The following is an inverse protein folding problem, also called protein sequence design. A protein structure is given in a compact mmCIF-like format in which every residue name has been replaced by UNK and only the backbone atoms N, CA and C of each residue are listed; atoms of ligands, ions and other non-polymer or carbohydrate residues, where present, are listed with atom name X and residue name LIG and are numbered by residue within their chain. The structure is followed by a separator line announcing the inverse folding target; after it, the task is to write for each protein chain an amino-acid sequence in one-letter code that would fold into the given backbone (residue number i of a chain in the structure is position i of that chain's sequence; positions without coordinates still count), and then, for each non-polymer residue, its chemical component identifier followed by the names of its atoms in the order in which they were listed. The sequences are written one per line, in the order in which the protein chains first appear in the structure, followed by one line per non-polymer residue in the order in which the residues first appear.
data_IF_474813582258
#
_entry.id   IF_474813582258
#
_cell.length_a   1.000
_cell.length_b   1.000
_cell.length_c   1.000
_cell.angle_alpha   90.00
_cell.angle_beta   90.00
_cell.angle_gamma   90.00
#
_symmetry.space_group_name_H-M   'P 1'
#
loop_
_entity.id
_entity.type
_entity.pdbx_description
1 polymer ?
#
# COMPACT_ATOMS: atom_id res chain seq x y z
N UNK A 1 -32.59 -9.38 44.36
CA UNK A 1 -32.48 -7.79 44.23
C UNK A 1 -31.49 -7.33 45.10
N UNK A 2 -30.41 -6.55 44.22
CA UNK A 2 -29.22 -5.48 44.58
C UNK A 2 -28.35 -5.42 43.81
N UNK A 3 -28.88 -4.30 43.27
CA UNK A 3 -27.49 -3.14 42.06
C UNK A 3 -26.58 -2.55 42.81
N UNK A 4 -25.71 -2.63 41.55
CA UNK A 4 -24.89 -1.85 41.75
C UNK A 4 -23.30 -1.81 41.22
N UNK A 5 -23.36 -1.66 39.31
CA UNK A 5 -22.75 -0.16 39.53
C UNK A 5 -21.31 -0.34 39.29
N UNK A 6 -20.60 -0.49 37.87
CA UNK A 6 -19.71 -0.20 37.31
C UNK A 6 -19.08 0.61 37.62
N UNK A 7 -17.42 0.78 37.73
CA UNK A 7 -16.81 2.30 36.51
C UNK A 7 -15.85 1.76 35.79
N UNK A 8 -16.28 2.32 34.70
CA UNK A 8 -15.08 2.81 33.93
C UNK A 8 -13.69 2.49 34.48
N UNK A 9 -12.86 1.58 33.35
CA UNK A 9 -11.61 2.66 33.04
C UNK A 9 -10.39 1.81 32.20
N UNK A 10 -9.75 2.33 30.82
CA UNK A 10 -8.81 2.22 30.16
C UNK A 10 -8.48 0.78 29.41
N UNK A 11 -9.09 1.27 28.38
CA UNK A 11 -8.31 0.74 26.82
C UNK A 11 -6.80 1.07 26.90
N UNK A 12 -5.85 0.76 26.93
CA UNK A 12 -4.65 0.74 26.05
C UNK A 12 -4.31 0.33 24.48
N UNK A 13 -4.61 1.23 23.98
CA UNK A 13 -3.99 1.61 22.71
C UNK A 13 -2.13 1.03 22.70
N UNK A 14 -2.32 0.27 22.47
CA UNK A 14 -0.72 -0.48 22.54
C UNK A 14 -0.85 -1.06 20.83
N UNK A 15 -0.61 -0.35 19.72
CA UNK A 15 -0.63 -0.82 19.06
C UNK A 15 1.22 -0.42 18.19
N UNK A 16 2.08 -1.32 19.05
CA UNK A 16 3.79 -2.28 18.57
C UNK A 16 3.57 -2.67 16.99
N UNK A 17 4.20 -1.57 16.61
CA UNK A 17 4.71 -1.47 15.31
C UNK A 17 5.01 -3.18 15.08
N UNK A 18 3.64 -3.86 14.14
CA UNK A 18 4.15 -4.81 13.75
C UNK A 18 5.01 -4.81 12.75
N UNK A 19 5.92 -5.70 13.20
CA UNK A 19 7.05 -6.59 12.36
C UNK A 19 6.42 -7.40 11.63
N UNK A 20 6.01 -6.99 10.00
CA UNK A 20 4.87 -7.87 9.04
C UNK A 20 6.26 -8.67 8.30
N UNK A 21 6.17 -10.22 8.34
CA UNK A 21 7.27 -10.88 7.74
C UNK A 21 6.04 -10.94 6.75
N UNK A 22 6.04 -10.88 5.78
CA UNK A 22 5.52 -11.63 4.60
C UNK A 22 6.46 -13.12 4.14
N UNK A 23 5.45 -13.89 4.70
CA UNK A 23 6.16 -15.24 4.55
C UNK A 23 5.83 -15.29 2.67
N UNK A 24 6.73 -16.32 1.78
CA UNK A 24 7.19 -16.13 0.20
C UNK A 24 6.18 -16.95 -0.11
N UNK A 25 5.39 -16.26 -0.30
CA UNK A 25 4.09 -16.85 -1.71
C UNK A 25 4.70 -17.18 -3.08
N UNK A 26 5.49 -17.92 -3.39
CA UNK A 26 6.03 -18.11 -5.03
C UNK A 26 5.54 -18.84 -5.59
N UNK A 27 4.64 -18.18 -6.75
CA UNK A 27 3.90 -18.51 -7.61
C UNK A 27 4.89 -17.63 -8.77
N UNK A 28 5.51 -18.37 -9.82
CA UNK A 28 5.88 -17.63 -11.10
C UNK A 28 4.60 -18.36 -11.75
N UNK A 29 3.86 -16.92 -12.31
CA UNK A 29 3.26 -16.63 -13.25
C UNK A 29 3.88 -15.39 -14.11
N UNK A 30 4.15 -15.63 -15.05
CA UNK A 30 4.51 -14.72 -16.04
C UNK A 30 3.37 -13.62 -16.30
N UNK A 31 2.69 -13.08 -15.78
CA UNK A 31 1.85 -11.90 -16.13
C UNK A 31 2.48 -10.79 -16.32
N UNK A 32 2.43 -10.81 -17.32
CA UNK A 32 2.97 -9.37 -18.44
C UNK A 32 3.04 -8.10 -17.44
N UNK A 33 4.38 -8.00 -17.43
CA UNK A 33 4.08 -6.47 -16.54
C UNK A 33 4.80 -5.61 -17.57
N UNK A 34 4.17 -5.26 -18.34
CA UNK A 34 4.01 -3.72 -19.61
C UNK A 34 4.33 -3.03 -18.32
N UNK A 35 5.91 -3.20 -17.98
CA UNK A 35 6.24 -1.29 -17.86
C UNK A 35 6.14 -0.91 -18.99
N UNK A 36 4.87 0.14 -19.67
CA UNK A 36 4.81 1.27 -20.08
C UNK A 36 6.05 1.82 -20.62
N UNK A 37 6.96 1.77 -21.42
CA UNK A 37 7.97 2.88 -21.75
C UNK A 37 6.76 3.62 -22.34
N UNK A 38 6.63 4.61 -21.93
CA UNK A 38 5.51 5.88 -22.35
C UNK A 38 6.85 6.56 -23.27
N UNK A 39 6.19 6.21 -24.91
CA UNK A 39 7.13 6.35 -25.86
C UNK A 39 7.85 7.49 -25.82
N UNK A 40 9.21 6.96 -26.93
CA UNK A 40 10.08 7.68 -27.53
C UNK A 40 9.90 9.46 -27.24
N UNK A 41 10.28 9.61 -26.27
CA UNK A 41 10.57 11.74 -26.19
C UNK A 41 11.13 11.37 -24.68
N UNK A 42 12.75 11.58 -25.28
CA UNK A 42 13.15 11.45 -24.00
C UNK A 42 13.09 12.06 -22.71
N UNK A 43 13.06 11.97 -21.16
CA UNK A 43 12.81 11.93 -20.10
C UNK A 43 13.65 10.46 -19.44
N UNK A 44 15.00 10.61 -18.95
CA UNK A 44 15.60 9.76 -17.96
C UNK A 44 14.62 9.93 -16.81
N UNK A 45 14.61 9.14 -16.20
CA UNK A 45 13.88 9.25 -14.78
C UNK A 45 14.58 10.06 -13.86
N UNK A 46 13.82 11.42 -14.35
CA UNK A 46 15.12 12.79 -13.39
C UNK A 46 14.77 12.76 -11.91
N UNK A 47 15.99 12.78 -11.46
CA UNK A 47 15.92 12.97 -9.87
C UNK A 47 15.10 13.53 -9.54
N UNK A 48 14.03 13.53 -8.34
CA UNK A 48 13.15 14.31 -7.67
C UNK A 48 13.40 13.91 -6.45
N UNK A 49 13.51 15.37 -5.76
CA UNK A 49 13.83 15.41 -4.26
C UNK A 49 12.65 14.47 -3.70
N UNK A 50 13.08 13.38 -2.85
CA UNK A 50 12.38 13.11 -2.05
C UNK A 50 12.14 13.77 -1.10
N UNK A 51 10.08 13.76 -0.57
CA UNK A 51 9.73 14.98 0.48
C UNK A 51 9.97 14.48 1.96
N UNK A 52 10.61 15.37 2.73
CA UNK A 52 10.50 15.47 4.02
C UNK A 52 9.41 15.96 4.14
N UNK A 53 8.63 15.03 5.30
CA UNK A 53 7.22 15.36 5.75
C UNK A 53 7.76 15.87 6.80
N UNK A 54 6.85 16.89 6.98
CA UNK A 54 6.63 17.37 8.26
C UNK A 54 6.22 17.08 9.50
N UNK A 55 6.30 16.58 10.69
CA UNK A 55 5.98 16.15 11.74
C UNK A 55 4.39 16.92 11.63
N UNK A 56 2.75 16.63 11.68
CA UNK A 56 1.86 17.16 11.70
C UNK A 56 0.88 17.38 10.58
N UNK A 57 1.82 16.90 9.23
CA UNK A 57 0.96 17.55 8.19
C UNK A 57 -0.25 16.39 7.85
N UNK A 58 -1.49 16.83 7.59
CA UNK A 58 -2.61 15.47 7.60
C UNK A 58 -2.52 15.45 6.06
N UNK A 59 -2.78 14.39 5.26
CA UNK A 59 -2.93 13.90 3.75
C UNK A 59 -4.19 13.63 3.72
N UNK A 60 -4.89 13.70 2.85
CA UNK A 60 -6.60 12.85 1.98
C UNK A 60 -5.27 12.02 0.87
N UNK A 61 -5.39 10.92 1.00
CA UNK A 61 -4.82 9.17 0.58
C UNK A 61 -5.79 8.54 -0.18
N UNK A 62 -6.10 8.17 -0.94
CA UNK A 62 -7.29 7.17 -1.41
C UNK A 62 -6.47 5.60 -1.37
N UNK A 63 -6.83 4.72 -0.41
CA UNK A 63 -6.33 3.77 -0.36
C UNK A 63 -7.48 2.44 -0.47
N UNK A 64 -6.41 1.51 -1.81
CA UNK A 64 -7.39 0.69 -2.37
C UNK A 64 -7.65 -0.72 -1.83
N UNK A 65 -8.77 -1.19 -1.57
CA UNK A 65 -8.75 -2.81 -1.07
C UNK A 65 -9.42 -3.81 -2.24
N UNK A 66 -8.87 -4.49 -2.34
CA UNK A 66 -8.90 -5.70 -3.51
C UNK A 66 -10.16 -6.56 -2.59
N UNK A 67 -11.28 -7.13 -2.82
CA UNK A 67 -12.21 -8.35 -2.50
C UNK A 67 -11.90 -9.70 -2.89
N UNK A 68 -11.89 -10.50 -1.78
CA UNK A 68 -12.40 -12.32 -1.94
C UNK A 68 -14.00 -12.40 -2.29
N UNK A 69 -13.94 -12.66 -4.00
CA UNK A 69 -15.15 -12.96 -4.38
C UNK A 69 -15.54 -14.46 -4.03
N UNK A 70 -16.26 -14.65 -2.64
CA UNK A 70 -15.95 -15.74 -2.28
C UNK A 70 -17.48 -15.73 -1.52
N UNK A 71 -18.46 -16.53 -2.34
CA UNK A 71 -20.03 -16.47 -1.49
C UNK A 71 -20.24 -16.94 0.08
N UNK A 72 -20.26 -15.52 1.00
CA UNK A 72 -20.41 -15.89 2.08
C UNK A 72 -21.77 -15.50 2.20
N UNK A 73 -23.08 -16.36 1.93
CA UNK A 73 -24.46 -16.32 1.99
C UNK A 73 -24.51 -16.70 3.48
N UNK A 74 -24.32 -15.51 4.35
CA UNK A 74 -25.52 -16.36 5.81
C UNK A 74 -24.79 -15.26 6.36
N UNK A 75 -24.84 -13.64 6.33
CA UNK A 75 -24.78 -12.37 7.36
C UNK A 75 -24.86 -11.60 6.84
N UNK A 76 -24.48 -11.05 5.42
CA UNK A 76 -24.61 -9.81 4.66
C UNK A 76 -23.62 -9.00 4.74
N UNK A 77 -22.68 -9.48 5.75
CA UNK A 77 -21.73 -8.27 5.63
C UNK A 77 -20.37 -9.15 4.63
N UNK A 78 -19.77 -8.29 3.44
CA UNK A 78 -18.65 -9.32 2.85
C UNK A 78 -17.21 -8.79 4.17
N UNK A 79 -16.86 -10.06 4.14
CA UNK A 79 -15.61 -9.84 5.68
C UNK A 79 -14.80 -9.42 5.28
N UNK A 80 -14.36 -7.84 4.72
CA UNK A 80 -13.33 -7.09 4.28
C UNK A 80 -13.05 -7.26 6.15
N UNK A 81 -12.13 -7.71 6.62
CA UNK A 81 -11.51 -7.23 7.29
C UNK A 81 -10.93 -5.98 7.74
N UNK A 82 -11.48 -4.88 7.17
CA UNK A 82 -10.86 -3.39 6.99
C UNK A 82 -10.00 -2.90 8.05
N UNK A 83 -9.60 -3.51 8.71
CA UNK A 83 -8.44 -3.42 10.28
C UNK A 83 -7.38 -3.94 9.72
N UNK A 84 -7.52 -5.24 8.65
CA UNK A 84 -5.87 -5.77 8.22
C UNK A 84 -5.62 -4.95 6.98
N UNK A 85 -5.92 -4.06 6.32
CA UNK A 85 -5.39 -3.57 4.83
C UNK A 85 -5.19 -2.20 4.59
N UNK A 86 -6.46 -1.22 5.52
CA UNK A 86 -6.35 0.01 5.22
C UNK A 86 -4.65 0.60 5.66
N UNK A 87 -4.49 -0.55 6.99
CA UNK A 87 -2.96 0.07 7.72
C UNK A 87 -1.71 0.15 6.71
N UNK A 88 -1.84 -1.10 6.30
CA UNK A 88 -0.99 -1.36 5.05
C UNK A 88 -0.71 -0.27 3.95
N UNK A 89 -2.22 -0.18 3.55
CA UNK A 89 -2.46 0.81 2.55
C UNK A 89 -1.94 2.19 2.28
N UNK A 90 -2.08 2.66 3.85
CA UNK A 90 -2.10 3.97 3.99
C UNK A 90 -0.23 4.01 4.03
N UNK A 91 0.46 3.13 5.39
CA UNK A 91 1.58 3.10 5.41
C UNK A 91 2.15 3.38 4.15
N UNK A 92 1.78 2.82 3.52
CA UNK A 92 2.47 3.02 1.76
C UNK A 92 3.02 3.76 0.92
N UNK A 93 2.04 4.90 1.70
CA UNK A 93 2.18 6.30 0.93
C UNK A 93 3.73 6.95 1.69
N UNK A 94 4.26 6.81 2.85
CA UNK A 94 5.19 7.17 3.49
C UNK A 94 6.61 6.40 3.11
N UNK A 95 7.60 7.18 3.48
CA UNK A 95 8.70 6.18 3.20
C UNK A 95 9.02 4.82 3.85
N UNK A 96 9.12 3.93 3.00
CA UNK A 96 9.17 2.20 3.19
C UNK A 96 10.56 1.84 3.02
N UNK A 97 11.10 1.17 3.93
CA UNK A 97 12.81 0.83 3.79
C UNK A 97 12.31 -0.68 2.89
N UNK A 98 13.12 -0.70 1.75
CA UNK A 98 13.42 -2.11 1.44
C UNK A 98 14.70 -2.60 1.85
N UNK A 99 14.89 -3.99 1.58
CA UNK A 99 16.06 -4.80 1.13
C UNK A 99 15.77 -6.09 0.87
N UNK A 100 16.99 -6.49 -0.10
CA UNK A 100 16.52 -7.51 -0.89
C UNK A 100 18.05 -8.59 -0.68
N UNK A 101 17.81 -9.58 -0.41
CA UNK A 101 18.94 -10.68 -0.06
C UNK A 101 18.56 -11.63 -0.15
N UNK A 102 18.94 -12.01 -1.84
CA UNK A 102 19.04 -13.22 -2.73
C UNK A 102 17.55 -13.19 -3.34
N UNK A 103 16.85 -14.41 -2.80
CA UNK A 103 15.16 -14.40 -2.91
C UNK A 103 14.33 -13.51 -2.09
N UNK A 104 14.85 -13.13 -0.88
CA UNK A 104 14.01 -12.72 0.14
C UNK A 104 14.22 -10.90 0.39
N UNK A 105 12.92 -10.67 0.36
CA UNK A 105 12.80 -9.14 0.59
C UNK A 105 11.88 -9.21 1.74
N UNK A 106 12.29 -7.52 2.00
CA UNK A 106 11.64 -7.29 4.00
C UNK A 106 11.36 -5.75 2.96
N UNK A 107 9.97 -5.54 3.54
CA UNK A 107 9.52 -3.94 3.75
C UNK A 107 9.06 -4.01 4.91
N UNK A 108 10.01 -2.38 5.51
CA UNK A 108 9.70 -2.25 6.85
C UNK A 108 9.49 -0.51 6.86
N UNK A 109 8.29 -0.21 7.09
CA UNK A 109 7.14 0.95 7.37
C UNK A 109 7.84 1.30 8.71
N UNK A 110 8.40 2.09 8.41
CA UNK A 110 9.42 3.49 9.32
C UNK A 110 8.55 4.14 9.98
N UNK A 111 7.35 4.77 10.12
CA UNK A 111 6.41 5.62 10.54
C UNK A 111 5.26 5.30 11.70
N UNK A 112 5.65 6.10 12.83
CA UNK A 112 3.45 5.84 13.32
C UNK A 112 3.46 7.21 13.16
N UNK A 113 2.23 6.40 12.18
CA UNK A 113 1.23 6.81 11.04
C UNK A 113 -0.17 6.63 12.05
N UNK A 114 -1.26 7.61 12.06
CA UNK A 114 -1.93 7.78 12.26
C UNK A 114 -3.05 7.89 10.93
N UNK A 115 -4.11 7.20 11.12
CA UNK A 115 -5.23 7.51 10.36
C UNK A 115 -6.71 7.56 10.52
N UNK A 116 -7.30 8.15 9.91
CA UNK A 116 -8.88 8.19 10.49
C UNK A 116 -9.40 7.98 8.49
N UNK A 117 -10.53 7.14 8.67
CA UNK A 117 -11.77 6.79 6.92
C UNK A 117 -12.24 8.55 7.46
N UNK A 118 -12.07 8.03 5.96
CA UNK A 118 -13.13 9.67 5.46
C UNK A 118 -14.17 9.40 4.82
N UNK A 119 -14.41 8.32 3.75
CA UNK A 119 -15.48 7.88 2.52
C UNK A 119 -14.60 6.30 2.39
N UNK A 120 -15.71 5.75 2.09
CA UNK A 120 -15.52 4.82 1.26
C UNK A 120 -16.73 4.55 0.01
N UNK A 121 -15.88 4.30 -0.99
CA UNK A 121 -16.58 3.82 -2.69
C UNK A 121 -16.53 2.62 -2.99
N UNK A 122 -17.82 1.83 -3.88
CA UNK A 122 -17.36 0.56 -4.37
C UNK A 122 -17.03 1.22 -6.20
N UNK A 123 -15.81 0.78 -6.68
CA UNK A 123 -15.39 1.29 -7.93
C UNK A 123 -16.09 0.15 -8.96
N UNK A 124 -15.84 -1.58 -8.38
CA UNK A 124 -16.22 -2.66 -8.93
C UNK A 124 -16.36 -4.00 -7.46
N UNK A 125 -16.99 -4.48 -8.09
CA UNK A 125 -17.70 -5.63 -7.29
C UNK A 125 -16.48 -6.09 -6.28
N UNK A 126 -15.27 -6.11 -6.68
CA UNK A 126 -13.94 -6.69 -6.04
C UNK A 126 -12.88 -5.46 -5.99
N UNK A 127 -13.09 -4.60 -6.09
CA UNK A 127 -12.56 -3.06 -5.81
C UNK A 127 -12.96 -2.03 -5.46
N UNK A 128 -12.57 -1.86 -4.11
CA UNK A 128 -12.96 -0.96 -3.10
C UNK A 128 -12.19 0.30 -3.05
N UNK A 129 -12.42 1.44 -2.47
CA UNK A 129 -11.68 2.97 -2.66
C UNK A 129 -11.98 3.52 -1.41
N UNK A 130 -11.09 3.66 -0.09
CA UNK A 130 -11.29 4.24 0.77
C UNK A 130 -10.53 5.58 0.99
N UNK A 131 -11.39 6.62 0.94
CA UNK A 131 -10.70 8.25 0.96
C UNK A 131 -10.29 8.17 2.68
N UNK A 132 -8.99 8.29 3.05
CA UNK A 132 -8.45 8.22 4.28
C UNK A 132 -7.49 9.71 4.18
N UNK A 133 -7.93 9.96 5.64
CA UNK A 133 -6.76 11.14 6.48
C UNK A 133 -5.73 10.74 7.07
N UNK A 134 -4.74 10.68 6.73
CA UNK A 134 -3.55 9.96 7.42
C UNK A 134 -2.58 11.43 7.61
N UNK A 135 -1.86 11.10 9.04
CA UNK A 135 -0.82 11.84 9.28
C UNK A 135 0.68 11.03 10.06
N UNK A 136 1.58 11.76 9.73
CA UNK A 136 3.05 10.48 9.99
C UNK A 136 3.82 11.58 10.02
N UNK A 137 4.96 10.95 10.75
CA UNK A 137 6.50 11.72 10.70
C UNK A 137 6.98 10.42 9.52
N UNK A 138 7.59 11.28 8.52
CA UNK A 138 8.33 10.58 7.66
C UNK A 138 9.34 11.23 7.06
N UNK A 139 10.88 11.70 7.64
CA UNK A 139 11.82 12.00 6.86
C UNK A 139 12.28 11.29 6.25
N UNK A 140 12.69 11.48 4.54
CA UNK A 140 13.23 11.04 3.98
C UNK A 140 14.33 12.07 3.13
N UNK A 141 15.39 12.24 3.17
CA UNK A 141 16.21 13.08 2.81
C UNK A 141 17.27 12.54 1.54
N UNK A 142 16.90 12.61 0.35
CA UNK A 142 17.47 12.07 -0.64
C UNK A 142 17.14 12.40 -2.52
N UNK A 143 17.92 12.42 -3.02
CA UNK A 143 17.70 12.18 -4.95
C UNK A 143 16.51 10.44 -5.25
N UNK A 144 15.66 10.87 -5.29
CA UNK A 144 14.99 9.66 -5.46
C UNK A 144 14.88 9.98 -7.35
N UNK A 145 14.05 8.74 -8.04
CA UNK A 145 14.39 8.24 -8.80
C UNK A 145 12.70 7.81 -9.10
N UNK A 146 11.73 8.35 -10.00
CA UNK A 146 10.08 7.94 -10.38
C UNK A 146 10.14 7.10 -10.96
N UNK A 147 9.16 6.07 -10.92
CA UNK A 147 9.03 4.60 -11.66
C UNK A 147 7.17 4.47 -11.85
N UNK A 148 6.95 4.60 -12.98
CA UNK A 148 5.41 4.32 -13.05
C UNK A 148 5.42 2.59 -13.43
N UNK A 149 4.35 2.19 -12.75
CA UNK A 149 4.01 0.49 -12.50
C UNK A 149 2.63 0.53 -13.37
N UNK A 150 2.04 -0.03 -13.83
CA UNK A 150 1.43 -0.36 -14.44
C UNK A 150 0.40 -1.84 -14.05
N UNK A 151 -0.58 -2.07 -13.36
CA UNK A 151 -0.62 -3.71 -13.59
C UNK A 151 -1.97 -4.09 -13.24
N UNK A 152 -2.53 -4.95 -13.52
CA UNK A 152 -4.05 -5.86 -13.33
C UNK A 152 -4.54 -5.91 -12.33
N UNK A 153 -5.44 -6.12 -12.16
CA UNK A 153 -6.12 -7.04 -10.58
C UNK A 153 -5.38 -8.55 -10.00
N UNK A 154 -5.28 -8.87 -11.59
CA UNK A 154 -4.62 -10.48 -11.74
C UNK A 154 -3.57 -10.82 -11.01
N UNK A 155 -2.39 -9.77 -10.88
CA UNK A 155 -1.31 -9.34 -10.43
C UNK A 155 -1.27 -9.43 -9.35
N UNK A 156 -2.21 -8.74 -8.69
CA UNK A 156 -2.46 -9.41 -6.81
C UNK A 156 -2.24 -10.13 -6.23
N UNK A 157 -2.94 -11.05 -7.25
CA UNK A 157 -3.13 -12.98 -6.55
C UNK A 157 -4.53 -12.98 -7.11
N UNK A 158 -5.33 -14.49 -6.80
CA UNK A 158 -6.13 -15.12 -7.01
C UNK A 158 -7.94 -14.18 -6.37
N UNK A 159 -8.84 -13.98 -7.38
CA UNK A 159 -10.04 -13.79 -7.25
C UNK A 159 -10.59 -14.29 -5.89
N UNK A 160 -10.24 -15.72 -6.10
CA UNK A 160 -10.94 -16.88 -4.72
C UNK A 160 -10.12 -16.68 -3.56
N UNK A 161 -8.69 -16.14 -3.42
CA UNK A 161 -7.41 -16.04 -2.82
C UNK A 161 -7.22 -14.73 -1.67
N UNK A 162 -6.28 -14.43 -0.87
CA UNK A 162 -5.72 -13.67 -0.58
C UNK A 162 -5.15 -12.95 -1.30
N UNK A 163 -5.60 -11.74 -1.53
CA UNK A 163 -5.03 -10.61 -2.72
C UNK A 163 -3.89 -9.62 -1.71
N UNK A 164 -2.70 -9.44 -2.49
CA UNK A 164 -1.58 -8.39 -1.87
C UNK A 164 -2.60 -6.88 -1.94
N UNK A 165 -2.35 -6.01 -1.13
CA UNK A 165 -2.85 -4.81 -1.52
C UNK A 165 -1.86 -4.27 -2.58
N UNK A 166 -3.09 -3.52 -3.41
CA UNK A 166 -2.44 -2.82 -4.87
C UNK A 166 -1.06 -1.82 -4.39
N UNK A 167 -1.47 -1.03 -3.35
CA UNK A 167 0.28 -0.16 -3.10
C UNK A 167 1.10 -0.80 -2.50
N UNK A 168 1.07 -1.94 -1.50
CA UNK A 168 2.36 -3.07 -1.56
C UNK A 168 2.97 -3.57 -2.50
N UNK A 169 1.96 -3.55 -3.54
CA UNK A 169 2.44 -4.53 -4.93
C UNK A 169 2.80 -3.58 -5.88
N UNK A 170 2.71 -2.27 -5.64
CA UNK A 170 3.90 -0.98 -6.60
C UNK A 170 4.56 -0.54 -6.20
N UNK A 171 4.84 -0.60 -5.00
CA UNK A 171 6.13 -0.40 -3.62
C UNK A 171 7.01 -1.81 -4.30
N UNK A 172 6.82 -2.86 -4.59
CA UNK A 172 7.60 -4.10 -4.69
C UNK A 172 8.18 -3.72 -6.30
N UNK A 173 7.21 -3.47 -6.58
CA UNK A 173 7.61 -3.31 -8.15
C UNK A 173 8.31 -2.09 -8.50
N UNK A 174 8.24 -1.08 -7.68
CA UNK A 174 8.73 -0.13 -7.90
C UNK A 174 10.27 -0.40 -7.74
N UNK A 175 10.37 -0.86 -6.29
CA UNK A 175 12.29 -1.45 -6.07
C UNK A 175 12.94 -1.80 -6.53
N UNK A 176 11.84 -2.93 -7.32
CA UNK A 176 12.51 -3.90 -8.25
C UNK A 176 13.00 -3.52 -9.48
N UNK A 177 11.68 -2.35 -9.92
CA UNK A 177 12.54 -1.63 -11.27
C UNK A 177 13.57 -0.76 -10.99
N UNK A 178 14.19 -0.61 -9.72
CA UNK A 178 15.43 0.25 -9.72
C UNK A 178 16.74 -0.84 -9.66
N UNK A 179 16.73 -1.96 -9.67
CA UNK A 179 17.76 -3.08 -9.30
C UNK A 179 18.58 -2.40 -8.27
N UNK A 180 17.72 -2.09 -7.17
CA UNK A 180 18.65 -1.76 -5.99
C UNK A 180 18.76 -2.76 -5.28
N UNK A 181 19.70 -3.14 -4.61
CA UNK A 181 19.65 -4.30 -3.01
C UNK A 181 19.29 -3.52 -1.96
N UNK A 182 19.16 -2.43 -1.93
CA UNK A 182 18.29 -1.73 -0.51
C UNK A 182 18.05 -0.41 -1.05
N UNK A 183 17.25 0.28 -0.36
CA UNK A 183 16.71 1.73 -0.17
C UNK A 183 15.53 2.32 0.30
N UNK A 184 15.04 3.18 0.21
CA UNK A 184 13.43 3.43 0.42
C UNK A 184 12.96 3.57 -0.66
N UNK A 185 11.45 3.51 -0.87
CA UNK A 185 10.20 3.43 -1.71
C UNK A 185 9.42 3.92 -0.88
N UNK A 186 8.44 4.81 -2.00
CA UNK A 186 7.00 5.32 -1.42
C UNK A 186 6.41 6.05 -2.57
N UNK A 187 5.12 5.44 -2.89
CA UNK A 187 3.81 5.75 -3.32
C UNK A 187 3.48 7.32 -3.73
N UNK A 188 3.90 7.95 -4.53
CA UNK A 188 3.38 9.04 -4.50
C UNK A 188 1.69 9.71 -4.98
N UNK A 189 1.00 8.54 -6.19
CA UNK A 189 -0.16 8.05 -6.34
C UNK A 189 -0.56 6.41 -6.77
N UNK A 190 -1.44 6.32 -6.50
CA UNK A 190 -1.88 5.27 -6.82
C UNK A 190 -3.28 5.48 -7.35
N UNK A 191 -3.89 4.86 -8.60
CA UNK A 191 -5.15 5.05 -8.92
C UNK A 191 -5.71 3.95 -9.72
N UNK A 192 -6.82 3.67 -9.75
CA UNK A 192 -7.81 2.45 -10.25
C UNK A 192 -8.37 2.88 -11.18
N UNK A 193 -8.18 2.47 -12.66
CA UNK A 193 -9.07 3.41 -13.91
C UNK A 193 -9.68 2.18 -14.24
N UNK A 194 -11.21 2.81 -14.05
CA UNK A 194 -12.13 1.58 -14.78
C UNK A 194 -12.13 1.41 -16.04
N UNK A 195 -12.02 2.40 -16.88
CA UNK A 195 -12.09 1.91 -17.84
C UNK A 195 -11.32 0.71 -18.68
N UNK A 196 -9.81 1.00 -18.01
CA UNK A 196 -8.94 0.07 -18.58
C UNK A 196 -8.84 -1.09 -17.28
N UNK A 197 -9.69 -1.24 -16.36
CA UNK A 197 -9.47 -1.90 -15.34
C UNK A 197 -7.86 -2.26 -14.83
N UNK A 198 -6.83 -1.24 -15.27
CA UNK A 198 -5.88 -1.02 -14.56
C UNK A 198 -5.46 -0.52 -13.39
N UNK A 199 -4.72 -0.89 -12.75
CA UNK A 199 -4.40 0.45 -11.32
C UNK A 199 -2.86 0.86 -12.46
N UNK A 200 -2.70 2.44 -11.73
CA UNK A 200 -1.49 2.94 -12.17
C UNK A 200 -0.84 3.13 -11.03
N UNK A 201 0.26 3.18 -10.47
CA UNK A 201 0.99 3.76 -9.70
C UNK A 201 2.19 4.57 -10.17
N UNK A 202 2.00 5.47 -9.53
CA UNK A 202 3.60 6.40 -9.76
C UNK A 202 4.40 5.76 -8.10
N UNK A 203 5.56 5.27 -8.12
CA UNK A 203 6.30 5.45 -7.04
C UNK A 203 7.79 6.20 -6.75
N UNK A 204 8.52 6.72 -6.32
CA UNK A 204 9.70 6.79 -6.22
C UNK A 204 11.04 6.28 -5.02
N UNK A 205 11.79 6.13 -5.39
CA UNK A 205 13.17 4.99 -4.97
C UNK A 205 13.89 5.82 -4.73
N UNK A 206 14.73 6.18 -3.47
CA UNK A 206 15.65 6.92 -2.58
C UNK A 206 16.77 5.75 -2.68
N UNK A 207 17.90 5.48 -3.03
CA UNK A 207 19.15 4.83 -2.90
C UNK A 207 19.60 5.12 -1.56
N UNK A 208 20.11 4.44 -0.52
CA UNK A 208 20.56 4.55 0.21
C UNK A 208 21.85 4.91 0.46
#
# INVERSE_FOLDING_TARGET
MKHKLSPLFLVPLGITAGLLFFGCLSSNTDSGTTADRVGSGGSAANPVKAAVFLPDESRTLAVYVVGKMGNEKASGQSLYAEGMYVPQGTAAYFPTRFSFVGKERKLQFLGDISYRIMAKAELRSDVLVYTVQASGSAKESGIGYRYTVSFPRSALGPENAEAVQPATYALERGARMSNRQSGTVRLESLRFDEGSSMFKAVTVVVPD
#
